data_IF_672654089653
#
_entry.id   IF_672654089653
#
_cell.length_a   1.000
_cell.length_b   1.000
_cell.length_c   1.000
_cell.angle_alpha   90.00
_cell.angle_beta   90.00
_cell.angle_gamma   90.00
#
_symmetry.space_group_name_H-M   'P 1'
#
loop_
_entity.id
_entity.type
_entity.pdbx_description
1 polymer ?
2 polymer ?
3 water ?
#
loop_
_entity_poly.entity_id
_entity_poly.type
_entity_poly.pdbx_seq_one_letter_code
_entity_poly.pdbx_strand_id
1 'polyribonucleotide' 'CGUUGGCCCAGGAAACUGGGUGGAAGUAAGGUCCAUUGCACUCCGGGCCUGAAGCAACGCU' ?
#
# COMPACT_ATOMS: atom_id res chain seq x y z
N UNK B 6 -8.97 18.21 -4.79
CA UNK B 6 -9.85 18.58 -3.67
C UNK B 6 -10.28 17.36 -2.86
N UNK B 7 -9.44 16.99 -1.88
CA UNK B 7 -9.62 15.90 -0.92
C UNK B 7 -10.99 15.82 -0.24
N UNK B 8 -11.30 14.64 0.26
CA UNK B 8 -12.65 14.30 0.66
C UNK B 8 -12.55 13.17 1.67
N UNK B 9 -13.52 13.10 2.57
CA UNK B 9 -13.58 12.02 3.55
C UNK B 9 -13.45 10.64 2.91
N UNK B 10 -14.34 10.32 1.96
CA UNK B 10 -14.32 9.02 1.30
C UNK B 10 -13.60 8.99 -0.04
N UNK B 11 -13.37 7.77 -0.53
CA UNK B 11 -12.76 7.61 -1.85
C UNK B 11 -13.51 6.69 -2.80
N UNK B 12 -13.32 6.99 -4.08
CA UNK B 12 -14.01 6.33 -5.14
C UNK B 12 -12.98 5.43 -5.82
N UNK B 13 -13.28 4.14 -5.84
CA UNK B 13 -12.45 3.16 -6.52
C UNK B 13 -13.24 2.51 -7.63
N UNK B 14 -12.62 2.32 -8.79
CA UNK B 14 -13.26 1.63 -9.88
C UNK B 14 -12.23 0.73 -10.52
N UNK B 15 -12.62 0.00 -11.58
CA UNK B 15 -11.77 -0.97 -12.26
C UNK B 15 -11.65 -2.16 -11.34
N UNK B 16 -12.64 -2.28 -10.46
CA UNK B 16 -12.78 -3.42 -9.56
C UNK B 16 -13.34 -4.67 -10.24
N UNK B 17 -13.16 -5.81 -9.60
CA UNK B 17 -13.57 -7.08 -10.20
C UNK B 17 -15.07 -7.32 -10.24
N UNK B 18 -15.67 -6.99 -11.37
CA UNK B 18 -17.10 -7.14 -11.60
C UNK B 18 -17.66 -8.46 -11.05
N UNK B 19 -16.86 -9.52 -11.09
CA UNK B 19 -17.35 -10.85 -10.72
C UNK B 19 -17.47 -11.15 -9.23
N UNK B 20 -16.87 -10.34 -8.37
CA UNK B 20 -16.84 -10.70 -6.94
C UNK B 20 -18.10 -10.29 -6.20
N UNK B 21 -18.63 -11.18 -5.37
CA UNK B 21 -19.84 -10.93 -4.56
C UNK B 21 -19.74 -9.71 -3.60
N UNK B 22 -20.79 -8.89 -3.56
CA UNK B 22 -20.87 -7.66 -2.75
C UNK B 22 -20.29 -7.75 -1.34
N UNK B 23 -20.76 -8.75 -0.59
CA UNK B 23 -20.40 -8.83 0.82
C UNK B 23 -18.96 -9.27 0.98
N UNK B 24 -18.50 -10.21 0.15
CA UNK B 24 -17.09 -10.59 0.16
C UNK B 24 -16.22 -9.42 -0.27
N UNK B 25 -16.74 -8.59 -1.17
CA UNK B 25 -15.96 -7.49 -1.68
C UNK B 25 -15.58 -6.46 -0.60
N UNK B 26 -16.55 -6.05 0.21
CA UNK B 26 -16.29 -5.07 1.26
C UNK B 26 -15.30 -5.59 2.30
N UNK B 27 -15.55 -6.79 2.82
CA UNK B 27 -14.65 -7.45 3.75
C UNK B 27 -13.22 -7.44 3.22
N UNK B 28 -13.09 -7.90 1.98
CA UNK B 28 -11.87 -7.89 1.23
C UNK B 28 -11.25 -6.50 1.18
N UNK B 29 -12.10 -5.48 1.14
CA UNK B 29 -11.63 -4.10 1.04
C UNK B 29 -11.27 -3.56 2.38
N UNK B 30 -12.15 -3.78 3.35
CA UNK B 30 -11.90 -3.30 4.69
C UNK B 30 -10.53 -3.78 5.10
N UNK B 31 -10.23 -5.02 4.78
CA UNK B 31 -8.96 -5.61 5.15
C UNK B 31 -7.80 -4.85 4.55
N UNK B 32 -7.97 -4.39 3.33
CA UNK B 32 -6.88 -3.79 2.59
C UNK B 32 -6.70 -2.35 2.99
N UNK B 33 -7.76 -1.74 3.51
CA UNK B 33 -7.70 -0.32 3.91
C UNK B 33 -7.86 -0.02 5.40
N UNK B 34 -8.09 -1.06 6.22
CA UNK B 34 -8.30 -0.85 7.65
C UNK B 34 -7.09 -0.19 8.23
N UNK B 35 -5.95 -0.37 7.57
CA UNK B 35 -4.70 0.10 8.10
C UNK B 35 -4.53 1.62 8.02
N UNK B 36 -5.34 2.30 7.23
CA UNK B 36 -5.08 3.71 6.93
C UNK B 36 -5.67 4.74 7.88
N UNK B 37 -6.64 4.30 8.68
CA UNK B 37 -7.51 5.17 9.44
C UNK B 37 -8.80 4.44 9.75
N UNK B 38 -9.84 5.17 10.16
CA UNK B 38 -11.09 4.51 10.53
C UNK B 38 -12.16 4.56 9.42
N UNK B 39 -12.66 3.39 9.04
CA UNK B 39 -13.61 3.36 7.95
C UNK B 39 -15.01 3.55 8.50
N UNK B 40 -15.63 4.67 8.13
CA UNK B 40 -16.98 4.96 8.60
C UNK B 40 -17.93 3.98 7.96
N UNK B 41 -17.74 3.82 6.67
CA UNK B 41 -18.38 2.76 5.89
C UNK B 41 -17.67 2.61 4.56
N UNK B 42 -17.76 1.42 3.99
CA UNK B 42 -17.37 1.21 2.60
C UNK B 42 -18.65 0.85 1.85
N UNK B 43 -18.92 1.57 0.76
CA UNK B 43 -20.15 1.39 -0.03
C UNK B 43 -19.94 0.57 -1.30
N UNK B 44 -20.69 -0.52 -1.42
CA UNK B 44 -20.53 -1.44 -2.54
C UNK B 44 -21.86 -1.83 -3.20
N UNK B 45 -22.01 -1.49 -4.47
CA UNK B 45 -23.20 -1.84 -5.26
C UNK B 45 -22.82 -2.68 -6.49
N UNK B 46 -23.71 -3.57 -6.90
CA UNK B 46 -23.46 -4.38 -8.11
C UNK B 46 -24.45 -4.12 -9.26
N UNK B 47 -25.09 -2.96 -9.28
CA UNK B 47 -26.08 -2.62 -10.30
C UNK B 47 -25.38 -2.46 -11.63
N UNK B 48 -26.12 -2.14 -12.69
CA UNK B 48 -25.46 -1.87 -13.96
C UNK B 48 -24.48 -0.71 -13.86
N UNK B 49 -24.87 0.34 -13.15
CA UNK B 49 -24.12 1.59 -13.16
C UNK B 49 -23.05 1.58 -12.08
N UNK B 50 -23.39 1.06 -10.92
CA UNK B 50 -22.41 0.96 -9.85
C UNK B 50 -21.92 -0.46 -9.81
N UNK B 51 -20.86 -0.76 -10.52
CA UNK B 51 -20.32 -2.10 -10.46
C UNK B 51 -18.90 -2.01 -10.93
N UNK B 52 -18.01 -2.74 -10.27
CA UNK B 52 -16.60 -2.68 -10.62
C UNK B 52 -16.07 -1.42 -10.01
N UNK B 53 -16.82 -0.90 -9.05
CA UNK B 53 -16.47 0.35 -8.36
C UNK B 53 -17.06 0.45 -6.94
N UNK B 54 -16.33 1.08 -6.01
CA UNK B 54 -16.80 1.23 -4.64
C UNK B 54 -16.32 2.52 -3.95
N UNK B 55 -17.12 2.96 -2.97
CA UNK B 55 -16.81 4.11 -2.11
C UNK B 55 -16.50 3.63 -0.72
N UNK B 56 -15.26 3.80 -0.27
CA UNK B 56 -14.97 3.55 1.15
C UNK B 56 -14.89 4.88 1.91
N UNK B 57 -15.64 4.99 3.01
CA UNK B 57 -15.69 6.24 3.75
C UNK B 57 -14.83 6.26 5.02
N UNK B 58 -13.89 7.19 5.04
CA UNK B 58 -12.95 7.26 6.15
C UNK B 58 -13.37 8.16 7.31
N UNK B 59 -12.63 8.05 8.41
CA UNK B 59 -12.85 8.91 9.56
C UNK B 59 -12.42 10.33 9.23
N UNK B 60 -11.25 10.46 8.62
CA UNK B 60 -10.69 11.78 8.37
C UNK B 60 -9.82 11.87 7.12
N UNK B 61 -10.07 12.92 6.34
CA UNK B 61 -9.40 13.18 5.08
C UNK B 61 -7.87 13.00 5.05
N UNK B 62 -7.31 12.42 6.11
CA UNK B 62 -5.87 12.19 6.20
C UNK B 62 -5.59 10.80 5.69
N UNK B 63 -6.33 9.85 6.26
CA UNK B 63 -6.27 8.45 5.83
C UNK B 63 -6.34 8.44 4.31
N UNK B 64 -7.46 8.93 3.79
CA UNK B 64 -7.72 9.06 2.35
C UNK B 64 -6.49 9.36 1.49
N UNK B 65 -6.02 10.59 1.52
CA UNK B 65 -4.79 10.95 0.80
C UNK B 65 -3.67 9.92 0.89
N UNK B 66 -3.61 9.20 2.01
CA UNK B 66 -2.58 8.20 2.19
C UNK B 66 -2.95 6.95 1.46
N UNK B 67 -4.13 6.44 1.77
CA UNK B 67 -4.72 5.34 1.02
C UNK B 67 -4.51 5.59 -0.47
N UNK B 68 -5.02 6.72 -0.96
CA UNK B 68 -4.82 7.10 -2.34
C UNK B 68 -3.36 7.16 -2.82
N UNK B 69 -2.48 7.75 -2.02
CA UNK B 69 -1.10 7.88 -2.45
C UNK B 69 -0.50 6.50 -2.55
N UNK B 70 -0.73 5.67 -1.54
CA UNK B 70 0.00 4.42 -1.52
C UNK B 70 -0.70 3.20 -2.14
N UNK B 71 -1.97 3.33 -2.51
CA UNK B 71 -2.71 2.19 -3.07
C UNK B 71 -3.10 2.25 -4.56
N UNK B 72 -2.59 3.19 -5.36
CA UNK B 72 -3.01 3.25 -6.76
C UNK B 72 -2.46 2.04 -7.51
N UNK B 73 -3.29 1.49 -8.39
CA UNK B 73 -2.92 0.31 -9.16
C UNK B 73 -2.57 -0.87 -8.28
N UNK B 74 -3.16 -0.95 -7.11
CA UNK B 74 -2.89 -2.08 -6.26
C UNK B 74 -3.61 -3.23 -6.89
N UNK B 75 -2.85 -4.25 -7.29
CA UNK B 75 -3.41 -5.40 -8.01
C UNK B 75 -4.36 -6.17 -7.09
N UNK B 76 -5.66 -5.98 -7.29
CA UNK B 76 -6.63 -6.47 -6.32
C UNK B 76 -7.60 -7.39 -7.01
N UNK B 77 -7.66 -8.63 -6.52
CA UNK B 77 -8.41 -9.67 -7.20
C UNK B 77 -7.95 -9.71 -8.66
N UNK B 78 -6.64 -9.64 -8.81
CA UNK B 78 -5.95 -9.64 -10.10
C UNK B 78 -6.20 -8.38 -10.94
N UNK B 79 -6.72 -7.31 -10.35
CA UNK B 79 -6.91 -6.05 -11.08
C UNK B 79 -6.55 -4.81 -10.27
N UNK B 80 -5.62 -4.00 -10.83
CA UNK B 80 -5.11 -2.71 -10.34
C UNK B 80 -6.24 -1.75 -10.05
N UNK B 81 -6.47 -1.43 -8.78
CA UNK B 81 -7.55 -0.50 -8.46
C UNK B 81 -7.25 0.91 -8.89
N UNK B 82 -8.29 1.61 -9.31
CA UNK B 82 -8.18 2.98 -9.77
C UNK B 82 -8.87 3.78 -8.71
N UNK B 83 -8.10 4.64 -8.04
CA UNK B 83 -8.63 5.37 -6.89
C UNK B 83 -8.68 6.89 -7.05
N UNK B 84 -9.77 7.48 -6.57
CA UNK B 84 -10.04 8.92 -6.68
C UNK B 84 -10.54 9.49 -5.36
N UNK B 85 -10.50 10.81 -5.20
CA UNK B 85 -11.32 11.40 -4.14
C UNK B 85 -12.72 11.48 -4.69
N UNK B 86 -13.70 11.12 -3.86
CA UNK B 86 -15.12 11.22 -4.22
C UNK B 86 -15.61 12.63 -4.67
N UNK B 87 -16.65 13.11 -3.99
CA UNK B 87 -17.23 14.44 -4.23
C UNK B 87 -18.30 14.86 -3.21
N UNK B 88 -18.70 13.97 -2.30
CA UNK B 88 -19.78 14.28 -1.37
C UNK B 88 -19.78 13.44 -0.09
N UNK B 89 -20.60 12.39 -0.11
CA UNK B 89 -20.89 11.54 1.04
C UNK B 89 -21.64 12.27 2.12
N UNK B 90 -22.81 11.77 2.45
CA UNK B 90 -23.55 12.25 3.60
C UNK B 90 -23.12 11.37 4.75
N UNK B 91 -22.26 11.91 5.63
CA UNK B 91 -21.44 11.08 6.51
C UNK B 91 -22.25 10.25 7.52
N UNK D 5 21.57 10.45 -1.35
CA UNK D 5 20.16 10.85 -1.38
C UNK D 5 19.14 9.76 -1.74
N UNK D 6 19.27 9.07 -2.89
CA UNK D 6 20.40 9.12 -3.82
C UNK D 6 20.08 9.79 -5.17
N UNK D 7 19.30 9.16 -6.08
CA UNK D 7 18.59 7.88 -6.34
C UNK D 7 19.48 6.69 -6.68
N UNK D 8 18.92 5.48 -6.52
CA UNK D 8 19.70 4.23 -6.53
C UNK D 8 18.80 2.98 -6.60
N UNK D 9 19.37 1.90 -7.15
CA UNK D 9 18.68 0.60 -7.34
C UNK D 9 17.95 0.03 -6.13
N UNK D 10 18.65 -0.08 -5.00
CA UNK D 10 18.07 -0.65 -3.79
C UNK D 10 17.51 0.47 -2.95
N UNK D 11 16.56 0.16 -2.07
CA UNK D 11 16.05 1.19 -1.16
C UNK D 11 16.33 0.81 0.28
N UNK D 12 16.30 1.81 1.15
CA UNK D 12 16.55 1.62 2.55
C UNK D 12 15.26 1.95 3.28
N UNK D 13 14.77 1.01 4.07
CA UNK D 13 13.63 1.30 4.93
C UNK D 13 14.04 1.11 6.37
N UNK D 14 13.44 1.90 7.26
CA UNK D 14 13.65 1.81 8.69
C UNK D 14 12.36 2.24 9.36
N UNK D 15 12.39 2.39 10.68
CA UNK D 15 11.21 2.71 11.49
C UNK D 15 10.25 1.54 11.50
N UNK D 16 10.77 0.36 11.20
CA UNK D 16 10.00 -0.88 11.12
C UNK D 16 9.67 -1.45 12.48
N UNK D 17 8.67 -2.34 12.51
CA UNK D 17 8.27 -2.93 13.78
C UNK D 17 9.24 -4.01 14.19
N UNK D 18 10.17 -3.58 15.01
CA UNK D 18 11.20 -4.39 15.63
C UNK D 18 10.73 -5.76 16.11
N UNK D 19 9.49 -5.84 16.60
CA UNK D 19 8.98 -7.08 17.20
C UNK D 19 8.49 -8.18 16.21
N UNK D 20 8.68 -7.99 14.90
CA UNK D 20 8.25 -8.99 13.90
C UNK D 20 9.36 -9.95 13.47
N UNK D 21 9.03 -11.24 13.38
CA UNK D 21 9.94 -12.29 12.90
C UNK D 21 10.69 -11.96 11.62
N UNK D 22 11.66 -12.80 11.25
CA UNK D 22 12.37 -12.61 10.00
C UNK D 22 11.45 -12.91 8.81
N UNK D 23 11.35 -14.18 8.40
CA UNK D 23 10.59 -14.57 7.20
C UNK D 23 9.21 -13.87 7.04
N UNK D 24 8.46 -13.74 8.13
CA UNK D 24 7.17 -13.03 8.08
C UNK D 24 7.37 -11.61 7.56
N UNK D 25 8.44 -10.98 8.00
CA UNK D 25 8.76 -9.62 7.58
C UNK D 25 9.26 -9.66 6.16
N UNK D 26 9.99 -10.72 5.83
CA UNK D 26 10.54 -10.87 4.52
C UNK D 26 9.39 -11.09 3.56
N UNK D 27 8.44 -11.92 3.98
CA UNK D 27 7.32 -12.22 3.10
C UNK D 27 6.47 -10.97 2.95
N UNK D 28 6.09 -10.38 4.07
CA UNK D 28 5.16 -9.27 4.08
C UNK D 28 5.55 -8.14 3.14
N UNK D 29 6.85 -7.86 3.07
CA UNK D 29 7.35 -6.80 2.22
C UNK D 29 7.21 -7.19 0.77
N UNK D 30 7.71 -8.39 0.46
CA UNK D 30 7.59 -9.02 -0.87
C UNK D 30 6.17 -8.83 -1.36
N UNK D 31 5.23 -9.22 -0.53
CA UNK D 31 3.84 -9.16 -0.89
C UNK D 31 3.39 -7.75 -1.16
N UNK D 32 4.25 -6.79 -0.92
CA UNK D 32 3.78 -5.42 -0.99
C UNK D 32 4.69 -4.48 -1.80
N UNK D 33 5.77 -5.00 -2.37
CA UNK D 33 6.57 -4.16 -3.23
C UNK D 33 6.60 -4.62 -4.68
N UNK D 34 6.42 -5.94 -4.87
CA UNK D 34 6.31 -6.57 -6.17
C UNK D 34 5.63 -5.71 -7.25
N UNK D 35 4.46 -5.18 -6.89
CA UNK D 35 3.66 -4.34 -7.79
C UNK D 35 4.48 -3.25 -8.52
N UNK D 36 5.64 -2.88 -7.98
CA UNK D 36 6.45 -1.80 -8.54
C UNK D 36 7.53 -2.25 -9.51
N UNK D 37 7.83 -3.55 -9.52
CA UNK D 37 8.93 -4.07 -10.33
C UNK D 37 9.53 -5.33 -9.76
N UNK D 38 10.33 -6.02 -10.57
CA UNK D 38 10.97 -7.27 -10.19
C UNK D 38 11.95 -7.03 -9.07
N UNK D 39 11.93 -7.88 -8.05
CA UNK D 39 12.87 -7.77 -6.93
C UNK D 39 13.91 -8.88 -7.03
N UNK D 40 15.17 -8.54 -6.83
CA UNK D 40 16.21 -9.56 -6.89
C UNK D 40 16.42 -10.16 -5.52
N UNK D 41 16.48 -9.31 -4.50
CA UNK D 41 16.48 -9.80 -3.13
C UNK D 41 15.90 -8.79 -2.15
N UNK D 42 15.41 -9.30 -1.03
CA UNK D 42 15.04 -8.42 0.06
C UNK D 42 15.74 -8.90 1.33
N UNK D 43 16.48 -7.99 1.95
CA UNK D 43 17.51 -8.36 2.92
C UNK D 43 17.20 -7.87 4.31
N UNK D 44 16.99 -8.80 5.23
CA UNK D 44 16.69 -8.42 6.61
C UNK D 44 17.46 -9.27 7.61
N UNK D 45 18.08 -8.61 8.59
CA UNK D 45 18.68 -9.30 9.72
C UNK D 45 18.16 -8.62 10.97
N UNK D 46 18.33 -9.25 12.13
CA UNK D 46 17.74 -8.73 13.35
C UNK D 46 18.80 -8.37 14.38
N UNK D 47 20.00 -8.08 13.87
CA UNK D 47 21.12 -7.60 14.68
C UNK D 47 20.72 -6.40 15.52
N UNK D 48 21.60 -5.97 16.42
CA UNK D 48 21.29 -4.80 17.22
C UNK D 48 21.31 -3.57 16.32
N UNK D 49 22.34 -3.45 15.51
CA UNK D 49 22.51 -2.31 14.64
C UNK D 49 21.51 -2.34 13.48
N UNK D 50 21.30 -3.55 12.95
CA UNK D 50 20.46 -3.76 11.77
C UNK D 50 19.10 -4.33 12.10
N UNK D 51 18.19 -3.51 12.61
CA UNK D 51 16.89 -4.03 13.01
C UNK D 51 15.94 -2.85 13.02
N UNK D 52 14.72 -3.10 12.55
CA UNK D 52 13.73 -2.05 12.36
C UNK D 52 13.98 -1.43 11.01
N UNK D 53 14.82 -2.07 10.23
CA UNK D 53 15.25 -1.52 8.98
C UNK D 53 15.55 -2.62 7.96
N UNK D 54 15.30 -2.36 6.68
CA UNK D 54 15.47 -3.37 5.64
C UNK D 54 15.98 -2.81 4.32
N UNK D 55 16.44 -3.70 3.44
CA UNK D 55 16.94 -3.31 2.12
C UNK D 55 16.26 -4.10 1.01
N UNK D 56 15.38 -3.47 0.23
CA UNK D 56 14.79 -4.21 -0.87
C UNK D 56 15.47 -3.87 -2.19
N UNK D 57 16.11 -4.87 -2.75
CA UNK D 57 16.86 -4.64 -3.96
C UNK D 57 15.92 -4.75 -5.16
N UNK D 58 15.74 -3.65 -5.89
CA UNK D 58 14.93 -3.70 -7.09
C UNK D 58 15.77 -4.03 -8.30
N UNK D 59 15.10 -4.35 -9.42
CA UNK D 59 15.81 -4.60 -10.67
C UNK D 59 15.85 -3.34 -11.54
N UNK D 60 14.69 -2.70 -11.70
CA UNK D 60 14.63 -1.40 -12.37
C UNK D 60 14.71 -0.20 -11.40
N UNK D 61 15.59 0.76 -11.67
CA UNK D 61 15.69 1.91 -10.78
C UNK D 61 14.35 2.66 -10.74
N UNK D 62 13.60 2.57 -11.81
CA UNK D 62 12.23 3.09 -11.84
C UNK D 62 11.43 2.48 -10.68
N UNK D 63 11.44 1.14 -10.61
CA UNK D 63 10.75 0.36 -9.59
C UNK D 63 11.09 0.90 -8.23
N UNK D 64 12.38 1.05 -7.96
CA UNK D 64 12.82 1.67 -6.71
C UNK D 64 12.17 3.03 -6.52
N UNK D 65 12.27 3.89 -7.54
CA UNK D 65 11.73 5.23 -7.42
C UNK D 65 10.21 5.19 -7.34
N UNK D 66 9.59 4.30 -8.09
CA UNK D 66 8.15 4.23 -8.00
C UNK D 66 7.79 3.71 -6.60
N UNK D 67 8.61 2.78 -6.10
CA UNK D 67 8.40 2.21 -4.78
C UNK D 67 8.50 3.29 -3.68
N UNK D 68 9.67 3.91 -3.60
CA UNK D 68 9.91 4.99 -2.66
C UNK D 68 8.73 5.95 -2.59
N UNK D 69 8.38 6.52 -3.74
CA UNK D 69 7.39 7.57 -3.79
C UNK D 69 6.03 7.15 -3.23
N UNK D 70 5.49 6.06 -3.74
CA UNK D 70 4.12 5.70 -3.37
C UNK D 70 4.06 5.26 -1.93
N UNK D 71 5.10 4.56 -1.48
CA UNK D 71 5.00 3.87 -0.20
C UNK D 71 5.37 4.69 1.03
N UNK D 72 6.13 5.78 0.86
CA UNK D 72 6.53 6.65 1.98
C UNK D 72 5.42 6.80 3.00
N UNK D 73 5.71 6.41 4.22
CA UNK D 73 4.72 6.45 5.26
C UNK D 73 3.73 5.37 4.93
N UNK D 74 4.04 4.17 5.42
CA UNK D 74 3.12 3.08 5.23
C UNK D 74 2.81 2.32 6.52
N UNK D 75 1.56 2.39 6.95
CA UNK D 75 1.00 1.72 8.14
C UNK D 75 1.40 0.24 8.32
N UNK D 76 2.64 -0.08 8.01
CA UNK D 76 3.16 -1.42 8.18
C UNK D 76 3.26 -1.85 9.64
N UNK D 77 2.50 -2.86 10.02
CA UNK D 77 2.41 -3.33 11.43
C UNK D 77 2.40 -2.16 12.40
N UNK D 78 1.40 -1.30 12.28
CA UNK D 78 1.16 -0.23 13.25
C UNK D 78 2.20 0.90 13.21
N UNK D 79 3.29 0.71 12.48
CA UNK D 79 4.26 1.79 12.30
C UNK D 79 4.16 2.31 10.88
N UNK D 80 4.69 3.53 10.64
CA UNK D 80 4.94 4.05 9.29
C UNK D 80 6.17 3.41 8.65
N UNK D 81 6.51 3.88 7.46
CA UNK D 81 7.72 3.45 6.78
C UNK D 81 8.56 4.66 6.35
N UNK D 82 9.80 4.72 6.81
CA UNK D 82 10.72 5.71 6.29
C UNK D 82 11.50 5.09 5.15
N UNK D 83 11.10 5.37 3.92
CA UNK D 83 11.87 4.84 2.79
C UNK D 83 12.87 5.89 2.34
N UNK D 84 14.11 5.48 2.14
CA UNK D 84 15.08 6.36 1.52
C UNK D 84 15.83 5.48 0.55
N UNK D 85 16.60 6.09 -0.34
CA UNK D 85 17.44 5.31 -1.26
C UNK D 85 18.58 4.72 -0.47
N UNK D 86 19.03 3.55 -0.88
CA UNK D 86 20.19 2.94 -0.25
C UNK D 86 21.36 3.80 -0.64
N UNK D 87 22.40 3.77 0.17
CA UNK D 87 23.57 4.59 -0.10
C UNK D 87 24.58 3.88 -1.02
N UNK D 88 24.42 2.57 -1.22
CA UNK D 88 25.42 1.83 -2.00
C UNK D 88 24.86 0.76 -2.93
N UNK D 89 25.43 0.66 -4.13
CA UNK D 89 25.13 -0.44 -5.02
C UNK D 89 25.49 -1.72 -4.29
N UNK D 90 24.46 -2.50 -3.99
CA UNK D 90 24.62 -3.69 -3.16
C UNK D 90 25.49 -4.75 -3.82
N UNK D 91 24.96 -5.35 -4.88
CA UNK D 91 25.63 -6.38 -5.68
C UNK D 91 26.60 -7.27 -4.92
#
# INVERSE_FOLDING_TARGET
AVPETRPNHTIYINNLNEKIKKDELKKSLHAIFSRFGQILDILVSRSLKMRGQAFVIFKEVSSATNALRSMQGFPFYDKPMRIQYAKTDSDIIAKMK
AVPETRPNHTIYINNLNEKIKKDELKKSLHAIFSRFGQILDILVSRSLKMRGQAFVIFKEVSSATNALRSMQGFPFYDKPMRIQYAKTDSDIIAKMK
#
